data_IF_537805093426
#
_entry.id   IF_537805093426
#
_cell.length_a   1.000
_cell.length_b   1.000
_cell.length_c   1.000
_cell.angle_alpha   90.00
_cell.angle_beta   90.00
_cell.angle_gamma   90.00
#
_symmetry.space_group_name_H-M   'P 1'
#
loop_
_entity.id
_entity.type
_entity.pdbx_description
1 polymer ?
#
# COMPACT_ATOMS: atom_id res chain seq x y z
N UNK A 1 21.61 -11.60 85.54
CA UNK A 1 23.04 -11.43 84.69
C UNK A 1 22.76 -10.86 83.41
N UNK A 2 21.86 -9.86 83.12
CA UNK A 2 22.84 -9.00 82.62
C UNK A 2 23.47 -8.75 81.31
N UNK A 3 23.34 -7.86 80.11
CA UNK A 3 22.34 -6.87 80.05
C UNK A 3 23.11 -6.18 78.58
N UNK A 4 22.68 -5.61 77.26
CA UNK A 4 22.73 -4.87 76.52
C UNK A 4 23.54 -4.91 75.09
N UNK A 5 22.82 -5.22 74.26
CA UNK A 5 22.74 -4.12 73.14
C UNK A 5 23.83 -3.24 72.42
N UNK A 6 24.01 -3.58 71.37
CA UNK A 6 24.29 -1.77 70.68
C UNK A 6 23.63 -2.17 69.17
N UNK A 7 22.84 -0.89 69.27
CA UNK A 7 22.03 -0.96 67.53
C UNK A 7 23.16 0.08 66.48
N UNK A 8 23.78 -0.78 64.82
CA UNK A 8 24.45 0.18 64.22
C UNK A 8 23.47 0.15 62.83
N UNK A 9 23.23 0.75 62.11
CA UNK A 9 22.56 1.05 61.28
C UNK A 9 23.37 2.38 60.79
N UNK A 10 24.06 2.28 59.81
CA UNK A 10 24.80 2.90 59.15
C UNK A 10 24.06 4.05 58.15
N UNK A 11 23.92 5.15 58.60
CA UNK A 11 23.19 6.27 57.79
C UNK A 11 23.85 6.24 56.42
N UNK A 12 22.37 6.86 55.36
CA UNK A 12 22.36 6.97 54.25
C UNK A 12 23.34 8.28 54.09
N UNK A 13 24.34 8.29 53.49
CA UNK A 13 25.67 10.19 52.87
C UNK A 13 24.18 10.94 52.41
N UNK A 14 24.35 12.06 52.77
CA UNK A 14 23.61 13.14 52.56
C UNK A 14 23.53 13.30 51.57
N UNK A 15 22.46 14.47 50.63
CA UNK A 15 22.62 14.48 49.07
C UNK A 15 24.22 15.92 49.13
N UNK A 16 24.80 15.87 47.90
CA UNK A 16 26.16 16.85 47.94
C UNK A 16 25.48 17.95 46.64
N UNK A 17 25.42 18.80 47.45
CA UNK A 17 24.47 20.51 46.52
C UNK A 17 26.12 20.89 45.81
N UNK A 18 25.12 20.92 44.77
CA UNK A 18 25.89 21.81 43.68
C UNK A 18 26.24 20.78 42.20
N UNK A 19 25.87 19.72 41.80
CA UNK A 19 25.87 19.40 40.39
C UNK A 19 25.24 19.27 39.42
N UNK A 20 25.11 21.15 38.70
CA UNK A 20 23.79 21.35 37.84
C UNK A 20 24.32 20.54 36.52
N UNK A 21 23.99 19.60 36.88
CA UNK A 21 23.65 17.99 35.10
C UNK A 21 23.87 19.06 34.28
N UNK A 22 24.46 20.04 33.47
CA UNK A 22 24.62 20.53 31.98
C UNK A 22 23.97 19.40 30.85
N UNK A 23 22.49 19.53 30.74
CA UNK A 23 22.19 18.69 29.46
C UNK A 23 22.56 19.45 28.73
N UNK A 24 23.25 18.21 27.70
CA UNK A 24 24.43 18.82 26.69
C UNK A 24 23.06 18.92 25.20
N UNK A 25 23.08 20.03 24.71
CA UNK A 25 22.46 20.06 23.54
C UNK A 25 22.53 19.29 22.54
N UNK A 26 21.56 17.97 22.36
CA UNK A 26 21.50 17.10 21.17
C UNK A 26 22.02 18.03 19.71
N UNK A 27 22.95 16.95 18.89
CA UNK A 27 23.53 17.48 17.66
C UNK A 27 22.40 18.36 16.61
N UNK A 28 22.81 19.40 16.37
CA UNK A 28 22.21 20.50 15.34
C UNK A 28 22.45 20.01 14.04
N UNK A 29 22.88 18.72 13.70
CA UNK A 29 23.45 18.37 12.14
C UNK A 29 22.27 17.48 11.48
N UNK A 30 21.42 17.19 12.14
CA UNK A 30 20.37 16.88 11.41
C UNK A 30 19.36 17.88 10.63
N UNK A 31 19.32 19.09 11.22
CA UNK A 31 18.41 20.25 10.78
C UNK A 31 19.09 20.87 9.66
N UNK A 32 20.34 20.86 9.82
CA UNK A 32 21.22 21.99 8.37
C UNK A 32 21.23 21.22 7.21
N UNK A 33 21.27 19.64 7.66
CA UNK A 33 21.04 18.46 5.94
C UNK A 33 19.68 19.13 5.14
N UNK A 34 18.67 18.81 6.16
CA UNK A 34 17.11 18.83 5.50
C UNK A 34 17.85 20.07 5.02
N UNK A 35 17.71 21.38 5.40
CA UNK A 35 17.20 22.65 4.78
C UNK A 35 17.87 22.61 3.11
N UNK A 36 19.74 22.12 2.84
CA UNK A 36 20.13 22.26 1.97
C UNK A 36 19.79 21.27 1.12
N UNK A 37 18.95 20.49 1.93
CA UNK A 37 18.54 18.49 0.29
C UNK A 37 17.18 19.35 0.32
N UNK A 38 16.21 19.98 0.96
CA UNK A 38 14.89 21.27 0.72
C UNK A 38 15.48 21.93 -0.27
N UNK A 39 16.33 22.93 -0.67
CA UNK A 39 16.93 23.75 -1.56
C UNK A 39 17.15 23.46 -2.75
N UNK A 40 18.20 22.30 -2.67
CA UNK A 40 18.65 21.58 -3.93
C UNK A 40 17.64 20.70 -4.43
N UNK A 41 16.52 20.33 -4.02
CA UNK A 41 15.10 19.86 -4.73
C UNK A 41 14.61 20.33 -4.92
N UNK A 42 14.23 21.74 -4.25
CA UNK A 42 13.82 22.49 -5.03
C UNK A 42 14.23 23.72 -6.31
N UNK A 43 15.80 23.94 -6.41
CA UNK A 43 16.45 23.91 -7.73
C UNK A 43 15.89 22.90 -8.72
N UNK A 44 16.00 22.01 -8.14
CA UNK A 44 15.68 20.42 -9.63
C UNK A 44 14.01 20.72 -9.73
N UNK A 45 12.99 21.05 -9.48
CA UNK A 45 11.84 21.13 -9.41
C UNK A 45 11.43 21.36 -11.15
N UNK A 46 11.95 22.53 -11.57
CA UNK A 46 12.14 22.32 -13.41
C UNK A 46 12.06 21.01 -14.04
N UNK A 47 13.42 21.03 -13.59
CA UNK A 47 14.11 19.72 -14.60
C UNK A 47 13.13 18.24 -13.87
N UNK A 48 12.60 18.35 -12.86
CA UNK A 48 11.79 16.66 -12.58
C UNK A 48 10.15 17.28 -13.25
N UNK A 49 9.99 18.83 -13.33
CA UNK A 49 8.79 18.75 -14.25
C UNK A 49 8.97 18.48 -15.73
N UNK A 50 10.26 18.70 -16.75
CA UNK A 50 10.39 18.73 -17.54
C UNK A 50 10.38 17.04 -18.43
N UNK A 51 11.25 16.82 -16.77
CA UNK A 51 11.37 15.00 -16.72
C UNK A 51 10.01 14.56 -17.27
N UNK A 52 9.23 14.46 -16.02
CA UNK A 52 7.84 14.23 -16.07
C UNK A 52 6.69 14.93 -17.41
N UNK A 53 7.06 15.52 -17.74
CA UNK A 53 6.48 15.85 -18.82
C UNK A 53 6.83 15.40 -20.24
N UNK A 54 8.18 14.78 -20.49
CA UNK A 54 8.76 13.75 -21.51
C UNK A 54 7.99 12.59 -21.11
N UNK A 55 7.89 11.96 -19.74
CA UNK A 55 7.46 10.72 -19.55
C UNK A 55 5.90 10.70 -19.93
N UNK A 56 5.00 11.70 -19.49
CA UNK A 56 3.56 11.86 -20.31
C UNK A 56 3.54 12.03 -21.84
N UNK A 57 4.55 13.12 -22.53
CA UNK A 57 4.53 12.77 -23.65
C UNK A 57 4.07 10.86 -24.16
N UNK A 58 5.61 10.78 -23.18
CA UNK A 58 5.66 9.25 -24.15
C UNK A 58 4.64 7.78 -23.82
N UNK A 59 4.23 7.93 -22.37
CA UNK A 59 2.87 7.48 -22.42
C UNK A 59 1.87 7.91 -23.07
N UNK A 60 1.45 9.17 -23.73
CA UNK A 60 0.07 9.80 -24.61
C UNK A 60 0.76 8.91 -26.20
N UNK A 61 1.38 8.51 -26.49
CA UNK A 61 2.06 7.99 -28.03
C UNK A 61 2.37 6.29 -27.58
N UNK A 62 2.41 5.74 -26.11
CA UNK A 62 2.56 4.56 -25.87
C UNK A 62 1.33 3.38 -25.95
N UNK A 63 1.32 1.93 -26.35
CA UNK A 63 0.27 1.39 -26.44
C UNK A 63 -0.66 1.13 -25.13
N UNK A 64 -1.94 1.15 -25.52
CA UNK A 64 -2.87 0.76 -24.19
C UNK A 64 -3.67 -0.21 -25.07
N UNK A 65 -5.01 -1.13 -24.64
CA UNK A 65 -5.48 -1.78 -24.64
C UNK A 65 -6.73 -0.81 -25.57
N UNK A 66 -7.51 -1.14 -26.44
CA UNK A 66 -8.56 -0.12 -27.49
C UNK A 66 -9.64 -1.15 -26.90
N UNK A 67 -10.07 -2.35 -27.06
CA UNK A 67 -10.99 -3.49 -27.01
C UNK A 67 -12.26 -2.94 -26.11
N UNK A 68 -12.76 -3.66 -25.47
CA UNK A 68 -14.04 -3.71 -25.28
C UNK A 68 -13.43 -4.14 -23.39
N UNK A 69 -13.96 -3.16 -22.34
CA UNK A 69 -13.08 -3.49 -21.06
C UNK A 69 -13.90 -5.47 -20.60
N UNK A 70 -13.24 -5.64 -20.21
CA UNK A 70 -13.90 -7.04 -19.55
C UNK A 70 -13.89 -6.65 -18.05
N UNK A 71 -15.03 -6.97 -17.95
CA UNK A 71 -14.94 -6.10 -15.97
C UNK A 71 -15.58 -6.99 -15.15
N UNK A 72 -16.20 -7.96 -15.92
CA UNK A 72 -16.90 -9.45 -15.07
C UNK A 72 -16.43 -10.70 -15.00
N UNK A 73 -17.00 -11.18 -14.27
CA UNK A 73 -16.60 -13.24 -14.68
C UNK A 73 -17.83 -13.58 -13.46
N UNK A 74 -19.13 -14.30 -14.35
CA UNK A 74 -20.34 -14.72 -14.25
C UNK A 74 -19.70 -16.01 -13.54
N UNK A 75 -20.66 -16.35 -12.19
CA UNK A 75 -20.69 -17.11 -11.21
C UNK A 75 -21.56 -16.97 -9.48
N UNK A 76 -21.66 -18.03 -9.27
CA UNK A 76 -22.24 -17.76 -8.12
C UNK A 76 -21.41 -16.62 -6.66
N UNK A 77 -22.35 -15.97 -5.84
CA UNK A 77 -21.63 -15.16 -4.58
C UNK A 77 -20.55 -14.36 -5.77
N UNK A 78 -21.40 -13.25 -6.25
CA UNK A 78 -20.11 -12.20 -6.77
C UNK A 78 -19.85 -11.58 -6.05
N UNK A 79 -18.25 -11.68 -6.02
CA UNK A 79 -17.42 -10.45 -5.21
C UNK A 79 -17.12 -9.21 -6.24
N UNK A 80 -16.59 -8.02 -5.59
CA UNK A 80 -16.17 -6.91 -6.40
C UNK A 80 -15.40 -5.99 -6.28
N UNK A 81 -14.63 -6.14 -6.62
CA UNK A 81 -13.03 -5.48 -6.65
C UNK A 81 -12.95 -3.90 -7.35
N UNK A 82 -12.25 -3.13 -6.71
CA UNK A 82 -11.71 -1.77 -7.25
C UNK A 82 -10.30 -1.49 -7.63
N UNK A 83 -9.76 -1.73 -8.96
CA UNK A 83 -8.40 -1.09 -9.05
C UNK A 83 -8.32 0.39 -9.34
N UNK A 84 -6.89 0.88 -8.75
CA UNK A 84 -6.61 2.50 -9.07
C UNK A 84 -5.16 2.35 -9.25
N UNK A 85 -4.84 2.53 -10.61
CA UNK A 85 -3.53 2.68 -10.84
C UNK A 85 -3.20 3.66 -12.03
N UNK A 86 -1.87 3.43 -11.96
CA UNK A 86 -0.91 3.72 -13.29
C UNK A 86 -1.26 2.62 -14.62
N UNK A 87 -0.01 3.03 -14.92
CA UNK A 87 0.49 1.66 -16.70
C UNK A 87 -0.27 0.48 -16.36
N UNK A 88 -0.12 0.15 -15.08
CA UNK A 88 -0.25 -1.48 -14.58
C UNK A 88 -1.73 -1.83 -15.13
N UNK A 89 -2.65 -0.67 -14.39
CA UNK A 89 -3.98 -0.58 -14.63
C UNK A 89 -4.31 -0.06 -16.19
N UNK A 90 -4.14 0.75 -16.46
CA UNK A 90 -4.43 1.09 -18.05
C UNK A 90 -3.96 0.40 -19.08
N UNK A 91 -2.99 -0.94 -18.77
CA UNK A 91 -2.99 -1.44 -19.78
C UNK A 91 -1.49 -1.18 -20.57
N UNK A 92 -0.57 -1.17 -20.34
CA UNK A 92 0.74 -0.77 -20.69
C UNK A 92 1.52 -1.60 -21.44
N UNK A 93 1.46 -1.43 -22.79
CA UNK A 93 1.53 -2.40 -24.14
C UNK A 93 1.17 -3.79 -23.88
N UNK A 94 0.05 -3.79 -23.76
CA UNK A 94 -0.96 -4.95 -23.89
C UNK A 94 -2.18 -4.17 -25.16
N UNK A 95 -2.68 -5.79 -25.68
CA UNK A 95 -3.48 -5.36 -26.92
C UNK A 95 -5.23 -5.41 -26.46
N UNK A 96 -5.01 -5.52 -24.86
CA UNK A 96 -6.74 -6.21 -24.96
C UNK A 96 -6.94 -6.47 -23.31
N UNK A 97 -7.81 -5.21 -22.86
CA UNK A 97 -8.14 -5.17 -21.29
C UNK A 97 -8.30 -6.58 -20.86
N UNK A 98 -8.24 -8.19 -21.26
CA UNK A 98 -8.51 -8.79 -20.69
C UNK A 98 -6.54 -9.27 -20.63
N UNK A 99 -5.48 -8.89 -20.94
CA UNK A 99 -4.50 -9.01 -20.75
C UNK A 99 -4.19 -7.84 -19.69
N UNK A 100 -4.81 -6.71 -19.06
CA UNK A 100 -4.24 -6.20 -17.79
C UNK A 100 -3.94 -6.79 -16.82
N UNK A 101 -3.17 -5.90 -15.63
CA UNK A 101 -2.40 -6.79 -14.53
C UNK A 101 -4.56 -6.79 -13.68
N UNK A 102 -5.03 -5.97 -13.72
CA UNK A 102 -6.05 -6.12 -12.89
C UNK A 102 -7.62 -6.70 -13.97
N UNK A 103 -7.87 -7.09 -14.39
CA UNK A 103 -8.46 -8.37 -15.32
C UNK A 103 -7.73 -9.45 -15.54
N UNK A 104 -6.62 -9.42 -14.91
CA UNK A 104 -5.58 -11.07 -15.12
C UNK A 104 -5.62 -11.55 -13.52
N UNK A 105 -5.89 -10.38 -12.68
CA UNK A 105 -6.11 -10.54 -11.15
C UNK A 105 -7.13 -11.17 -10.62
N UNK A 106 -8.11 -10.29 -11.33
CA UNK A 106 -9.67 -10.69 -11.02
C UNK A 106 -10.15 -12.10 -11.46
N UNK A 107 -9.83 -12.50 -12.65
CA UNK A 107 -9.62 -13.57 -13.22
C UNK A 107 -9.67 -14.95 -12.71
N UNK A 108 -7.88 -14.51 -12.40
CA UNK A 108 -7.25 -15.70 -11.26
C UNK A 108 -8.08 -15.66 -9.90
N UNK A 109 -8.44 -15.03 -9.39
CA UNK A 109 -9.55 -14.63 -7.96
C UNK A 109 -10.44 -15.53 -8.08
N UNK A 110 -11.55 -14.78 -8.96
CA UNK A 110 -12.84 -15.51 -9.49
C UNK A 110 -12.42 -17.31 -9.77
N UNK A 111 -11.44 -17.50 -10.30
CA UNK A 111 -11.41 -19.19 -10.67
C UNK A 111 -10.75 -19.55 -9.61
N UNK A 112 -10.13 -19.49 -9.00
CA UNK A 112 -9.24 -19.89 -7.59
C UNK A 112 -10.76 -20.03 -6.59
N UNK A 113 -11.47 -18.75 -6.65
CA UNK A 113 -12.38 -19.13 -5.04
C UNK A 113 -13.94 -20.00 -5.87
N UNK A 114 -13.91 -19.91 -7.26
CA UNK A 114 -15.11 -20.54 -7.57
C UNK A 114 -16.52 -20.12 -7.60
N UNK A 115 -15.92 -18.09 -7.49
CA UNK A 115 -17.16 -17.11 -7.50
C UNK A 115 -17.32 -16.24 -8.57
N UNK A 116 -18.44 -15.79 -9.36
CA UNK A 116 -18.25 -14.33 -9.56
C UNK A 116 -17.45 -13.53 -9.27
N UNK A 117 -17.10 -12.76 -9.87
CA UNK A 117 -16.40 -11.52 -9.76
C UNK A 117 -17.00 -10.33 -10.44
N UNK A 118 -17.14 -8.65 -10.24
CA UNK A 118 -17.20 -7.91 -10.83
C UNK A 118 -15.86 -6.86 -10.04
N UNK A 119 -15.66 -5.68 -10.94
CA UNK A 119 -14.42 -4.67 -10.69
C UNK A 119 -14.62 -3.82 -11.69
N UNK A 120 -13.94 -2.51 -11.03
CA UNK A 120 -13.70 -1.42 -11.36
C UNK A 120 -12.30 -0.93 -11.87
N UNK A 121 -12.37 0.32 -12.54
CA UNK A 121 -11.12 0.66 -12.97
C UNK A 121 -11.28 2.20 -13.09
N UNK A 122 -9.74 2.29 -12.32
CA UNK A 122 -9.91 4.19 -11.90
C UNK A 122 -8.22 4.35 -12.32
N UNK A 123 -8.07 4.43 -13.50
CA UNK A 123 -6.49 4.45 -14.21
C UNK A 123 -5.90 6.05 -15.00
N UNK A 124 -4.72 6.38 -14.93
CA UNK A 124 -4.27 7.12 -16.03
C UNK A 124 -2.93 6.73 -15.98
N UNK A 125 -2.00 6.73 -17.27
CA UNK A 125 -0.55 6.54 -17.06
C UNK A 125 0.36 7.06 -16.48
N UNK A 126 0.27 8.11 -16.00
CA UNK A 126 1.06 9.64 -14.95
C UNK A 126 0.50 9.65 -13.88
N UNK A 127 -0.77 8.84 -13.26
CA UNK A 127 -1.45 8.61 -11.89
C UNK A 127 -0.24 8.89 -11.13
N UNK A 128 -0.25 9.85 -9.77
CA UNK A 128 0.25 9.84 -8.58
C UNK A 128 -1.15 9.54 -7.57
N UNK A 129 -0.45 9.26 -6.31
CA UNK A 129 -1.13 9.15 -5.21
C UNK A 129 -2.08 10.41 -4.91
N UNK A 130 -0.90 11.30 -4.75
CA UNK A 130 -1.77 13.22 -4.28
C UNK A 130 -3.28 13.16 -5.60
N UNK A 131 -2.89 12.85 -6.83
CA UNK A 131 -3.62 12.94 -8.11
C UNK A 131 -4.65 12.25 -7.38
N UNK A 132 -4.79 10.98 -7.75
CA UNK A 132 -5.47 10.21 -7.35
C UNK A 132 -6.16 10.02 -5.91
N UNK A 133 -5.72 10.65 -4.94
CA UNK A 133 -6.59 10.90 -4.07
C UNK A 133 -7.50 11.90 -4.09
N UNK A 134 -7.46 12.72 -5.15
CA UNK A 134 -8.62 13.88 -5.82
C UNK A 134 -9.75 13.71 -6.77
N UNK A 135 -9.31 12.48 -7.10
CA UNK A 135 -10.06 11.84 -7.92
C UNK A 135 -11.73 12.25 -7.79
N UNK A 136 -12.51 12.20 -8.58
CA UNK A 136 -14.57 11.91 -8.07
C UNK A 136 -14.87 10.66 -7.42
N UNK A 137 -14.37 9.74 -7.92
CA UNK A 137 -14.42 8.48 -7.21
C UNK A 137 -13.40 7.09 -7.41
N UNK A 138 -12.99 6.37 -6.43
CA UNK A 138 -12.10 5.34 -6.49
C UNK A 138 -12.32 3.98 -6.65
N UNK A 139 -13.84 4.00 -5.77
CA UNK A 139 -14.43 2.67 -5.79
C UNK A 139 -16.05 2.85 -5.76
N UNK A 140 -16.61 1.58 -6.25
CA UNK A 140 -17.58 1.66 -6.14
C UNK A 140 -18.62 1.26 -4.71
N UNK A 141 -19.65 1.65 -4.50
CA UNK A 141 -20.43 0.94 -3.46
C UNK A 141 -20.53 -0.52 -2.97
N UNK A 142 -20.31 -0.98 -1.86
CA UNK A 142 -20.37 -2.32 -1.96
C UNK A 142 -19.13 -3.27 -2.41
N UNK A 143 -18.25 -2.29 -3.03
CA UNK A 143 -16.82 -3.11 -3.13
C UNK A 143 -15.52 -3.94 -2.04
N UNK A 144 -15.49 -4.89 -1.71
CA UNK A 144 -15.07 -5.58 -1.47
C UNK A 144 -13.70 -5.66 -1.23
N UNK A 145 -12.69 -5.10 -1.91
CA UNK A 145 -11.24 -4.45 -2.13
C UNK A 145 -10.97 -3.98 -2.85
N UNK A 146 -10.50 -3.03 -2.54
CA UNK A 146 -9.74 -2.03 -3.37
C UNK A 146 -8.18 -2.17 -4.02
N UNK A 147 -7.16 -2.42 -4.95
CA UNK A 147 -6.25 -2.33 -4.93
C UNK A 147 -5.55 -1.29 -5.92
N UNK A 148 -4.61 -1.09 -4.96
CA UNK A 148 -3.74 0.62 -5.18
C UNK A 148 -2.39 -0.33 -6.17
N UNK A 149 -2.23 0.11 -7.37
CA UNK A 149 -1.18 -0.16 -8.24
C UNK A 149 -0.28 1.33 -8.65
N UNK A 150 -0.41 2.32 -7.59
CA UNK A 150 0.61 3.39 -8.25
C UNK A 150 2.09 3.34 -7.72
N UNK A 151 2.32 4.73 -8.12
CA UNK A 151 4.17 4.77 -7.41
C UNK A 151 4.79 5.09 -8.46
N UNK A 152 4.60 4.79 -9.90
CA UNK A 152 5.89 4.94 -10.53
C UNK A 152 6.21 6.30 -10.90
N UNK A 153 4.81 7.41 -11.11
CA UNK A 153 4.68 8.46 -11.21
C UNK A 153 5.31 9.41 -10.46
N UNK A 154 5.04 8.72 -8.98
CA UNK A 154 5.58 9.12 -7.65
C UNK A 154 6.93 9.21 -7.22
N UNK A 155 7.43 8.38 -8.02
CA UNK A 155 9.02 8.20 -8.40
C UNK A 155 9.53 8.72 -8.75
N UNK A 156 9.16 9.24 -10.22
CA UNK A 156 9.26 10.31 -11.32
C UNK A 156 9.57 11.97 -11.04
N UNK A 157 8.46 12.04 -10.37
CA UNK A 157 8.01 12.97 -9.49
C UNK A 157 8.84 13.08 -7.97
N UNK A 158 9.72 12.26 -7.68
CA UNK A 158 10.41 12.63 -6.51
C UNK A 158 9.61 12.86 -5.36
N UNK A 159 8.67 11.66 -5.26
CA UNK A 159 7.37 12.40 -3.81
C UNK A 159 8.18 11.89 -2.84
N UNK A 160 7.65 13.10 -1.91
CA UNK A 160 8.79 12.91 -0.50
C UNK A 160 7.80 11.86 0.39
N UNK A 161 8.49 10.86 1.19
CA UNK A 161 7.95 10.05 1.87
C UNK A 161 6.48 10.27 2.54
N UNK A 162 6.40 11.67 3.21
CA UNK A 162 5.74 12.29 4.28
C UNK A 162 3.96 12.37 3.11
N UNK A 163 4.43 13.13 1.98
CA UNK A 163 2.93 13.08 0.70
C UNK A 163 2.96 11.87 0.76
N UNK A 164 3.84 10.67 0.38
CA UNK A 164 3.01 9.47 -0.14
C UNK A 164 2.23 9.06 1.02
N UNK A 165 2.81 9.18 1.89
CA UNK A 165 2.20 8.87 2.93
C UNK A 165 0.82 9.64 3.80
N UNK A 166 0.28 10.21 3.19
CA UNK A 166 -0.55 11.01 3.65
C UNK A 166 -1.53 10.59 2.53
N UNK A 167 -0.98 10.98 1.24
CA UNK A 167 -2.15 10.21 0.04
C UNK A 167 -2.45 8.91 -0.15
N UNK A 168 -1.49 7.87 0.82
CA UNK A 168 -1.81 7.06 0.28
C UNK A 168 -3.38 6.42 2.12
N UNK A 169 -3.17 7.48 2.75
CA UNK A 169 -3.96 7.20 4.27
C UNK A 169 -5.12 7.08 3.74
N UNK A 170 -5.18 8.90 2.81
CA UNK A 170 -6.37 9.52 2.63
C UNK A 170 -6.97 8.43 1.03
N UNK A 171 -6.18 7.69 0.28
CA UNK A 171 -7.02 7.33 -0.48
C UNK A 171 -7.34 5.91 0.39
N UNK A 172 -7.18 4.88 1.12
CA UNK A 172 -7.48 3.96 1.61
C UNK A 172 -8.23 4.32 2.53
N UNK A 173 -9.05 5.86 2.93
CA UNK A 173 -9.88 6.39 4.13
C UNK A 173 -10.58 6.56 3.14
N UNK A 174 -10.79 7.01 1.60
CA UNK A 174 -11.46 7.47 0.57
C UNK A 174 -12.24 6.01 0.12
N UNK A 175 -11.47 4.73 0.12
CA UNK A 175 -11.65 3.69 -0.65
C UNK A 175 -12.83 3.18 0.29
N UNK A 176 -12.79 3.27 1.72
CA UNK A 176 -13.40 2.48 2.80
C UNK A 176 -14.99 3.67 2.75
N UNK A 177 -14.71 4.52 2.93
CA UNK A 177 -15.61 5.63 2.61
C UNK A 177 -16.76 5.45 1.36
N UNK A 178 -16.37 4.89 0.11
CA UNK A 178 -16.96 5.13 -1.03
C UNK A 178 -17.44 3.60 -1.00
N UNK A 179 -16.84 2.38 -0.76
CA UNK A 179 -17.08 1.07 -0.96
C UNK A 179 -17.91 0.42 0.64
N UNK A 180 -17.31 0.53 1.66
CA UNK A 180 -17.95 0.38 2.71
C UNK A 180 -16.99 0.30 3.76
N UNK A 181 -17.07 0.20 4.90
CA UNK A 181 -16.43 0.13 6.20
C UNK A 181 -15.33 -0.90 6.32
N UNK A 182 -16.20 -1.82 5.77
CA UNK A 182 -15.33 -3.72 6.13
C UNK A 182 -14.21 -3.50 4.88
N UNK A 183 -14.39 -2.83 3.71
CA UNK A 183 -13.30 -2.69 2.35
C UNK A 183 -12.07 -2.99 2.82
N UNK A 184 -11.50 -4.08 2.54
CA UNK A 184 -9.47 -4.09 2.46
C UNK A 184 -9.33 -3.30 1.71
N UNK A 185 -8.12 -3.03 1.74
CA UNK A 185 -6.98 -2.83 1.21
C UNK A 185 -6.02 -3.55 0.71
N UNK A 186 -5.35 -3.74 -0.83
CA UNK A 186 -4.23 -4.36 -1.14
C UNK A 186 -3.49 -2.96 -1.97
N UNK A 187 -2.55 -3.01 -1.33
CA UNK A 187 -1.21 -1.91 -2.12
C UNK A 187 0.01 -2.51 -2.70
N UNK A 188 -0.02 -2.19 -3.99
CA UNK A 188 1.28 -2.91 -4.61
C UNK A 188 2.52 -2.03 -4.31
N UNK A 189 3.86 -2.67 -4.04
CA UNK A 189 4.88 -2.23 -4.05
C UNK A 189 5.42 -1.73 -5.09
N UNK A 190 6.35 -1.02 -5.36
CA UNK A 190 7.00 -0.40 -6.94
C UNK A 190 7.90 -1.49 -7.32
N UNK A 191 7.64 -1.29 -9.08
CA UNK A 191 8.19 -2.49 -9.45
C UNK A 191 9.60 -1.59 -9.71
N UNK A 192 10.76 -2.45 -9.93
CA UNK A 192 12.61 -2.03 -9.68
C UNK A 192 12.80 -1.44 -11.16
N UNK A 193 12.25 0.22 -11.60
CA UNK A 193 12.12 0.71 -12.70
C UNK A 193 13.08 0.61 -12.78
N UNK A 194 14.40 0.35 -12.21
CA UNK A 194 15.81 0.55 -12.73
C UNK A 194 16.57 -0.41 -13.28
N UNK A 195 15.63 -1.73 -13.41
CA UNK A 195 15.87 -2.85 -14.24
C UNK A 195 15.08 -2.89 -15.51
N UNK A 196 14.32 -2.13 -15.68
CA UNK A 196 13.58 -1.77 -17.19
C UNK A 196 13.99 -1.41 -18.62
N UNK A 197 14.81 -0.96 -18.20
CA UNK A 197 15.76 0.60 -19.10
C UNK A 197 17.36 0.48 -18.50
N UNK A 198 18.52 0.57 -19.92
CA UNK A 198 19.66 1.00 -19.69
C UNK A 198 19.12 2.68 -18.76
N UNK A 199 19.53 2.54 -17.77
CA UNK A 199 19.48 4.14 -17.52
C UNK A 199 21.25 4.55 -16.52
N UNK A 200 22.06 5.63 -16.33
CA UNK A 200 23.10 5.90 -15.97
C UNK A 200 23.07 5.30 -14.51
N UNK A 201 23.99 5.18 -13.91
CA UNK A 201 24.25 4.43 -12.57
C UNK A 201 24.08 5.37 -11.49
N UNK A 202 23.69 6.62 -11.50
CA UNK A 202 23.85 7.40 -10.71
C UNK A 202 22.38 7.59 -10.69
N UNK A 203 21.37 7.69 -11.74
CA UNK A 203 19.75 7.52 -12.10
C UNK A 203 19.63 6.42 -11.38
N UNK A 204 19.88 4.95 -11.63
CA UNK A 204 20.07 3.85 -10.82
C UNK A 204 19.97 4.25 -9.44
N UNK A 205 20.83 4.78 -9.08
CA UNK A 205 21.25 4.75 -7.45
C UNK A 205 19.95 5.67 -6.67
N UNK A 206 19.80 6.64 -7.40
CA UNK A 206 18.50 7.34 -6.71
C UNK A 206 17.47 6.90 -6.90
N UNK A 207 16.70 6.27 -8.32
CA UNK A 207 15.65 5.41 -8.35
C UNK A 207 15.25 4.14 -7.18
N UNK A 208 16.44 3.42 -7.21
CA UNK A 208 15.97 2.24 -6.24
C UNK A 208 15.83 2.84 -4.98
N UNK A 209 16.77 3.91 -4.55
CA UNK A 209 16.83 4.76 -3.15
C UNK A 209 15.29 5.08 -2.57
N UNK A 210 14.63 5.83 -3.83
CA UNK A 210 13.01 6.66 -3.85
C UNK A 210 12.50 5.52 -3.43
N UNK A 211 12.26 4.35 -4.38
CA UNK A 211 11.71 2.70 -4.17
C UNK A 211 11.72 2.81 -3.16
N UNK A 212 12.38 2.25 -2.67
CA UNK A 212 13.14 1.89 -1.06
C UNK A 212 12.12 2.55 0.07
N UNK A 213 12.31 3.79 -0.49
CA UNK A 213 11.87 4.88 0.59
C UNK A 213 10.21 5.19 0.84
N UNK A 214 9.71 4.69 -0.40
CA UNK A 214 8.07 4.70 -0.80
C UNK A 214 7.84 3.23 -0.20
N UNK A 215 8.17 2.31 -0.45
CA UNK A 215 8.09 1.12 -0.03
C UNK A 215 7.72 0.75 1.57
N UNK A 216 9.18 1.31 2.21
CA UNK A 216 8.88 1.49 3.44
C UNK A 216 8.04 2.06 4.31
N UNK A 217 7.34 2.93 3.67
CA UNK A 217 6.11 3.93 4.11
C UNK A 217 5.09 2.68 3.91
N UNK A 218 4.73 1.96 2.23
CA UNK A 218 3.83 1.50 2.77
C UNK A 218 3.52 0.43 2.75
N UNK A 219 4.74 -0.40 3.54
CA UNK A 219 5.05 -1.41 4.37
C UNK A 219 4.61 -1.07 5.51
N UNK A 220 5.05 0.11 6.44
CA UNK A 220 4.56 0.56 8.17
C UNK A 220 3.33 0.77 7.68
N UNK A 221 2.49 1.13 6.80
CA UNK A 221 0.90 1.63 7.02
C UNK A 221 0.55 0.36 6.61
N UNK A 222 0.85 -0.73 6.11
CA UNK A 222 0.10 -2.24 5.89
C UNK A 222 0.01 -2.51 7.38
N UNK A 223 0.83 -2.56 8.43
CA UNK A 223 1.00 -3.00 9.51
C UNK A 223 0.34 -2.03 10.39
N UNK A 224 0.66 -0.70 10.80
CA UNK A 224 -0.46 -0.13 11.23
C UNK A 224 -2.02 0.20 11.15
N UNK A 225 -1.91 -0.33 9.69
CA UNK A 225 -3.49 0.07 9.66
C UNK A 225 -4.55 -1.02 9.22
N UNK A 226 -4.95 -1.75 10.37
CA UNK A 226 -6.13 -3.22 10.05
C UNK A 226 -6.53 -3.03 8.44
N UNK A 227 -6.80 -4.62 7.93
CA UNK A 227 -7.12 -4.48 6.59
C UNK A 227 -6.71 -3.79 5.16
N UNK A 228 -5.42 -3.25 5.88
CA UNK A 228 -4.29 -3.07 4.91
C UNK A 228 -2.83 -4.24 4.84
N UNK A 229 -2.69 -4.37 3.28
CA UNK A 229 -1.73 -5.75 3.01
C UNK A 229 -0.96 -4.65 2.02
N UNK A 230 0.48 -4.76 2.23
CA UNK A 230 1.20 -4.16 0.79
C UNK A 230 1.65 -5.59 0.71
N UNK A 231 1.89 -5.82 -0.88
CA UNK A 231 2.39 -6.75 -1.99
C UNK A 231 3.68 -6.22 -2.17
N UNK A 232 4.59 -6.92 -2.48
CA UNK A 232 6.22 -6.76 -2.56
C UNK A 232 5.99 -6.94 -4.52
N UNK A 233 6.82 -5.80 -5.09
CA UNK A 233 7.14 -7.03 -6.34
C UNK A 233 7.41 -7.98 -6.24
N UNK A 234 6.80 -8.90 -7.56
CA UNK A 234 6.88 -10.14 -7.26
C UNK A 234 8.99 -10.06 -7.92
N UNK A 235 9.39 -11.26 -7.47
CA UNK A 235 10.67 -11.84 -8.14
C UNK A 235 10.62 -11.54 -9.24
N UNK A 236 11.21 -10.76 -10.19
CA UNK A 236 11.52 -10.85 -11.78
C UNK A 236 13.00 -11.23 -11.94
N UNK A 237 13.23 -12.97 -11.81
CA UNK A 237 14.50 -13.64 -11.84
C UNK A 237 14.85 -13.76 -13.08
N UNK A 238 16.03 -12.86 -13.39
CA UNK A 238 16.83 -13.34 -14.79
C UNK A 238 18.24 -13.16 -14.17
N UNK A 239 18.81 -13.68 -13.63
CA UNK A 239 19.99 -14.10 -13.23
C UNK A 239 21.51 -13.07 -13.81
N UNK A 240 21.32 -11.77 -13.34
CA UNK A 240 21.92 -10.48 -13.80
C UNK A 240 21.87 -10.81 -15.15
N UNK A 241 21.55 -11.28 -15.99
CA UNK A 241 20.98 -11.25 -17.67
C UNK A 241 20.00 -10.14 -17.85
N UNK A 242 20.54 -9.07 -18.26
CA UNK A 242 19.06 -8.08 -19.34
C UNK A 242 19.12 -8.87 -20.36
N UNK A 243 18.10 -9.88 -20.37
CA UNK A 243 17.59 -10.44 -21.99
C UNK A 243 16.67 -9.75 -21.88
N UNK A 244 16.69 -8.69 -23.01
CA UNK A 244 16.21 -7.75 -23.41
C UNK A 244 14.59 -8.12 -24.91
N UNK A 245 15.52 -9.90 -24.74
CA UNK A 245 13.96 -10.67 -25.57
C UNK A 245 12.87 -11.26 -24.54
N UNK A 246 13.18 -11.21 -23.57
CA UNK A 246 12.42 -12.14 -22.24
C UNK A 246 11.14 -11.11 -21.64
N UNK A 247 11.50 -9.69 -21.81
CA UNK A 247 10.71 -8.67 -21.14
C UNK A 247 9.73 -8.43 -22.37
N UNK A 248 8.36 -8.71 -21.80
CA UNK A 248 7.41 -7.95 -22.34
C UNK A 248 5.93 -7.48 -21.59
N UNK A 249 5.81 -6.21 -21.64
CA UNK A 249 4.34 -5.85 -21.04
C UNK A 249 3.38 -6.96 -20.47
N UNK A 250 2.79 -7.93 -21.54
CA UNK A 250 2.65 -8.94 -21.24
C UNK A 250 2.56 -9.57 -20.47
N UNK A 251 3.82 -10.26 -20.14
CA UNK A 251 4.94 -10.84 -19.09
C UNK A 251 4.57 -9.93 -17.72
N UNK A 252 4.53 -8.84 -17.92
CA UNK A 252 5.00 -7.86 -16.65
C UNK A 252 3.64 -7.59 -15.90
N UNK A 253 2.19 -7.46 -16.85
CA UNK A 253 0.77 -7.50 -16.65
C UNK A 253 0.63 -9.19 -16.01
N UNK A 254 1.32 -10.19 -16.39
CA UNK A 254 0.76 -11.56 -16.00
C UNK A 254 1.16 -11.79 -14.55
N UNK A 255 2.77 -11.39 -14.49
CA UNK A 255 3.20 -11.60 -13.05
C UNK A 255 2.90 -10.85 -11.93
N UNK A 256 2.63 -9.84 -12.43
CA UNK A 256 1.99 -8.77 -10.93
C UNK A 256 0.71 -9.54 -10.80
N UNK A 257 -0.46 -10.08 -12.12
CA UNK A 257 -1.29 -10.81 -11.66
C UNK A 257 -1.06 -11.82 -10.70
N UNK A 258 -0.34 -12.35 -10.86
CA UNK A 258 0.34 -13.76 -9.87
C UNK A 258 0.53 -13.63 -8.53
N UNK A 259 1.18 -12.33 -8.60
CA UNK A 259 1.74 -11.84 -7.09
C UNK A 259 0.24 -11.44 -6.61
N UNK A 260 -0.39 -10.67 -7.40
CA UNK A 260 -1.49 -9.69 -6.44
C UNK A 260 -2.71 -10.93 -5.88
N UNK A 261 -3.46 -11.96 -7.01
CA UNK A 261 -4.31 -12.69 -6.91
C UNK A 261 -4.33 -13.25 -5.19
N UNK A 262 -3.38 -13.96 -5.09
CA UNK A 262 -3.05 -14.60 -3.49
C UNK A 262 -3.74 -13.45 -2.54
N UNK A 263 -3.17 -12.41 -2.17
CA UNK A 263 -3.34 -11.44 -1.52
C UNK A 263 -4.58 -10.89 -1.58
N UNK A 264 -5.38 -10.49 -2.76
CA UNK A 264 -6.66 -9.98 -3.13
C UNK A 264 -7.63 -11.19 -2.38
N UNK A 265 -7.31 -12.61 -2.69
CA UNK A 265 -8.29 -13.63 -2.36
C UNK A 265 -8.02 -13.87 -0.62
N UNK A 266 -6.99 -13.62 0.55
CA UNK A 266 -6.91 -13.66 1.59
C UNK A 266 -7.63 -12.43 1.91
N UNK A 267 -7.48 -11.04 1.21
CA UNK A 267 -8.00 -9.73 2.06
C UNK A 267 -9.85 -10.10 1.68
N UNK A 268 -9.99 -10.46 0.31
CA UNK A 268 -11.76 -11.22 0.42
C UNK A 268 -12.17 -12.13 1.39
N UNK A 269 -11.18 -13.20 2.08
CA UNK A 269 -11.75 -14.17 3.29
C UNK A 269 -12.03 -12.92 4.19
N UNK A 270 -11.19 -12.25 4.72
CA UNK A 270 -10.95 -11.40 5.77
C UNK A 270 -12.28 -10.39 5.84
N UNK A 271 -12.62 -9.85 4.32
CA UNK A 271 -14.08 -9.12 4.47
C UNK A 271 -14.67 -9.79 5.30
N UNK A 272 -15.31 -11.17 4.19
CA UNK A 272 -16.34 -12.15 4.58
C UNK A 272 -16.43 -12.65 5.89
N UNK A 273 -15.32 -13.00 6.62
CA UNK A 273 -15.26 -12.94 8.45
C UNK A 273 -15.62 -11.85 9.11
N UNK A 274 -15.46 -10.60 8.63
CA UNK A 274 -15.90 -9.22 9.69
C UNK A 274 -17.35 -9.16 9.19
N UNK A 275 -17.97 -9.51 8.25
CA UNK A 275 -19.19 -9.19 7.73
C UNK A 275 -20.17 -9.78 8.61
N UNK A 276 -19.42 -11.74 8.55
CA UNK A 276 -20.12 -12.70 9.47
C UNK A 276 -20.04 -12.23 11.12
N UNK A 277 -19.06 -11.70 11.57
CA UNK A 277 -18.64 -11.42 12.79
C UNK A 277 -19.59 -10.03 13.12
N UNK A 278 -20.08 -9.14 12.09
CA UNK A 278 -21.27 -7.74 12.92
C UNK A 278 -22.55 -8.31 12.05
N UNK A 279 -23.33 -9.73 11.80
CA UNK A 279 -24.31 -9.66 11.92
C UNK A 279 -24.98 -10.00 12.80
N UNK A 280 -26.21 -9.27 12.70
CA UNK A 280 -27.00 -9.13 14.35
C UNK A 280 -27.31 -10.41 14.85
N UNK A 281 -27.46 -11.58 13.76
CA UNK A 281 -28.02 -12.75 14.32
C UNK A 281 -26.82 -13.53 15.61
N UNK A 282 -25.54 -13.11 15.57
CA UNK A 282 -24.90 -13.37 16.91
C UNK A 282 -24.91 -12.50 18.12
N UNK A 283 -25.52 -11.30 17.98
CA UNK A 283 -26.31 -10.90 19.53
C UNK A 283 -27.20 -11.41 20.09
N UNK A 284 -28.37 -12.43 18.95
CA UNK A 284 -29.27 -13.17 19.69
C UNK A 284 -28.89 -14.59 20.42
N UNK A 285 -27.54 -14.94 19.87
CA UNK A 285 -27.55 -16.05 20.42
C UNK A 285 -27.03 -15.97 22.04
N UNK A 286 -26.29 -14.59 22.24
CA UNK A 286 -25.44 -14.56 23.25
C UNK A 286 -26.57 -13.68 24.31
N UNK A 287 -27.63 -13.35 23.82
CA UNK A 287 -28.62 -13.41 24.52
C UNK A 287 -29.77 -14.40 25.20
N UNK A 288 -30.13 -15.19 24.46
CA UNK A 288 -30.37 -16.25 24.36
C UNK A 288 -30.01 -17.05 25.33
N UNK A 289 -28.62 -17.17 25.45
CA UNK A 289 -27.45 -18.22 26.44
C UNK A 289 -27.62 -17.37 28.08
N UNK A 290 -27.73 -15.96 28.14
CA UNK A 290 -28.59 -15.58 29.36
C UNK A 290 -29.01 -15.17 29.78
N UNK A 291 -30.15 -15.86 29.03
CA UNK A 291 -32.02 -15.91 30.18
C UNK A 291 -32.20 -17.06 30.44
N UNK A 292 -31.52 -18.44 30.52
CA UNK A 292 -31.90 -19.55 31.80
C UNK A 292 -31.10 -19.37 32.30
N UNK A 293 -31.02 -18.82 33.47
CA UNK A 293 -31.63 -19.29 35.16
C UNK A 293 -31.76 -18.60 35.90
N UNK A 294 -33.36 -18.43 35.59
CA UNK A 294 -34.39 -18.54 37.08
C UNK A 294 -34.73 -19.46 37.82
N UNK A 295 -34.46 -19.42 38.70
CA UNK A 295 -34.90 -20.75 39.62
C UNK A 295 -36.32 -20.54 40.18
N UNK A 296 -37.12 -21.17 39.53
CA UNK A 296 -38.77 -21.33 40.25
C UNK A 296 -38.86 -21.92 41.66
N UNK A 297 -38.79 -20.67 43.01
CA UNK A 297 -39.32 -21.08 44.29
C UNK A 297 -40.75 -21.47 44.16
N UNK A 298 -40.57 -22.75 44.66
CA UNK A 298 -42.28 -22.95 45.45
C UNK A 298 -42.35 -22.61 46.53
#
# INVERSE_FOLDING_TARGET
>A
MHDDTITGHPALPEPVPGVEVALTPAPRRRRVRSVVVGGLLAAARPLLGIHFEIYRREMSTSIFPRDERTSRVEGPRPESLAFVGSVAVAGLGVLSHGMTTSSQTAQRVAANRRRGMGWTEVSSPVLTAETASTLPALAAPGTDVAVLLLGIADVLTVTSPASWERSLRKLIERARREAGRDCAVVVAELPPMADFRPIPPLARRLITAQIARLDAVTRRLAREIDGVTAVPFPAWDLDGLFVQDLFSWASMHRTWAEALAPHVSFALDSVEARRASSSPLAEDVDLLASSGDEPVAA
#
